data_IF_550121349934
#
_entry.id   IF_550121349934
#
_cell.length_a   1.000
_cell.length_b   1.000
_cell.length_c   1.000
_cell.angle_alpha   90.00
_cell.angle_beta   90.00
_cell.angle_gamma   90.00
#
_symmetry.space_group_name_H-M   'P 1'
#
loop_
_entity.id
_entity.type
_entity.pdbx_description
1 polymer ?
#
# COMPACT_ATOMS: atom_id res chain seq x y z
N UNK A 1 -29.73 7.49 -9.11
CA UNK A 1 -31.01 7.40 -9.17
C UNK A 1 -31.40 9.09 -9.14
N UNK A 2 -32.18 9.95 -9.79
CA UNK A 2 -32.17 11.43 -9.94
C UNK A 2 -32.97 12.03 -8.55
N UNK A 3 -32.70 12.49 -7.73
CA UNK A 3 -33.87 12.96 -6.47
C UNK A 3 -34.50 13.72 -7.68
N UNK A 4 -35.61 13.87 -7.67
CA UNK A 4 -36.78 14.59 -8.34
C UNK A 4 -38.37 13.77 -8.17
N UNK A 5 -39.29 15.05 -8.14
CA UNK A 5 -40.75 14.15 -7.90
C UNK A 5 -40.82 13.13 -8.54
N UNK A 6 -40.45 12.68 -9.94
CA UNK A 6 -40.93 11.32 -10.98
C UNK A 6 -40.22 10.12 -9.82
N UNK A 7 -39.37 10.32 -8.86
CA UNK A 7 -38.90 9.09 -7.69
C UNK A 7 -39.05 8.84 -6.82
N UNK A 8 -40.37 9.71 -6.37
CA UNK A 8 -40.70 9.69 -4.89
C UNK A 8 -40.86 8.99 -4.09
N UNK A 9 -41.38 7.76 -4.69
CA UNK A 9 -41.52 6.46 -4.26
C UNK A 9 -40.28 5.61 -4.01
N UNK A 10 -39.25 5.51 -5.18
CA UNK A 10 -38.08 4.81 -4.94
C UNK A 10 -37.44 5.56 -4.19
N UNK A 11 -37.25 7.21 -3.42
CA UNK A 11 -36.59 7.71 -2.71
C UNK A 11 -36.66 7.37 -1.37
N UNK A 12 -38.45 7.11 -0.96
CA UNK A 12 -38.72 6.82 0.62
C UNK A 12 -38.63 5.86 0.92
N UNK A 13 -38.01 4.66 -0.15
CA UNK A 13 -37.71 3.23 0.05
C UNK A 13 -36.32 2.76 0.21
N UNK A 14 -35.58 4.26 -0.19
CA UNK A 14 -34.21 4.07 -0.51
C UNK A 14 -33.16 3.33 0.85
N UNK A 15 -32.81 2.24 1.03
CA UNK A 15 -31.63 1.77 2.05
C UNK A 15 -30.22 2.17 1.70
N UNK A 16 -29.92 2.41 3.35
CA UNK A 16 -28.66 2.56 3.88
C UNK A 16 -27.71 1.48 3.12
N UNK A 17 -26.39 2.02 2.71
CA UNK A 17 -25.43 1.29 1.86
C UNK A 17 -25.07 -0.14 2.56
N UNK A 18 -25.10 -1.17 2.03
CA UNK A 18 -24.88 -1.99 2.73
C UNK A 18 -23.19 -2.55 3.22
N UNK A 19 -23.50 -1.67 4.24
CA UNK A 19 -21.81 -1.30 5.28
C UNK A 19 -21.82 -1.45 6.93
N UNK A 20 -21.81 -2.82 7.05
CA UNK A 20 -21.51 -3.28 8.36
C UNK A 20 -20.23 -2.15 9.30
N UNK A 21 -20.98 -1.45 10.18
CA UNK A 21 -19.58 -0.44 11.10
C UNK A 21 -18.72 -1.29 12.41
N UNK A 22 -19.75 -2.57 12.86
CA UNK A 22 -19.01 -2.78 13.71
C UNK A 22 -18.17 -4.02 12.81
N UNK A 23 -18.15 -4.84 12.04
CA UNK A 23 -17.16 -5.18 11.31
C UNK A 23 -16.22 -4.78 11.21
N UNK A 24 -16.28 -3.34 10.45
CA UNK A 24 -15.21 -2.54 9.91
C UNK A 24 -14.30 -2.05 10.99
N UNK A 25 -15.19 -1.67 11.93
CA UNK A 25 -14.56 -1.31 12.95
C UNK A 25 -13.21 -2.77 13.92
N UNK A 26 -13.86 -3.52 13.94
CA UNK A 26 -13.02 -5.00 14.51
C UNK A 26 -12.20 -5.08 13.90
N UNK A 27 -12.38 -4.95 11.80
CA UNK A 27 -10.86 -4.86 11.08
C UNK A 27 -9.87 -3.80 11.80
N UNK A 28 -10.40 -2.57 11.73
CA UNK A 28 -9.51 -1.69 11.97
C UNK A 28 -8.76 -1.92 12.90
N UNK A 29 -9.45 -2.11 14.42
CA UNK A 29 -8.70 -2.63 15.79
C UNK A 29 -8.13 -3.89 15.73
N UNK A 30 -8.25 -4.63 14.61
CA UNK A 30 -7.00 -5.70 14.36
C UNK A 30 -5.78 -5.36 13.29
N UNK A 31 -6.23 -4.75 12.88
CA UNK A 31 -4.96 -3.99 12.14
C UNK A 31 -3.60 -3.15 13.21
N UNK A 32 -4.65 -2.61 13.66
CA UNK A 32 -3.65 -1.20 14.63
C UNK A 32 -3.23 -2.34 15.93
N UNK A 33 -3.51 -3.50 16.14
CA UNK A 33 -3.36 -3.91 17.00
C UNK A 33 -1.89 -5.13 16.76
N UNK A 34 -2.25 -5.10 15.83
CA UNK A 34 -1.04 -6.13 14.60
C UNK A 34 0.27 -5.03 14.85
N UNK A 35 0.15 -3.77 14.10
CA UNK A 35 1.11 -3.09 13.90
C UNK A 35 1.88 -2.57 15.55
N UNK A 36 0.79 -2.55 16.17
CA UNK A 36 1.26 -2.03 17.73
C UNK A 36 1.99 -3.30 18.52
N UNK A 37 1.72 -4.45 18.13
CA UNK A 37 2.58 -5.82 18.63
C UNK A 37 3.88 -5.92 18.05
N UNK A 38 4.34 -5.49 16.69
CA UNK A 38 5.42 -5.30 15.93
C UNK A 38 6.65 -4.24 16.26
N UNK A 39 5.72 -2.94 16.37
CA UNK A 39 6.26 -2.12 16.85
C UNK A 39 6.95 -1.91 18.17
N UNK A 40 6.14 -2.54 19.11
CA UNK A 40 6.58 -3.03 20.67
C UNK A 40 8.12 -3.56 20.78
N UNK A 41 8.17 -4.73 19.57
CA UNK A 41 9.31 -5.88 19.16
C UNK A 41 10.34 -5.02 18.55
N UNK A 42 10.28 -3.84 18.20
CA UNK A 42 11.56 -3.51 17.67
C UNK A 42 12.84 -3.35 18.20
N UNK A 43 12.54 -2.62 19.41
CA UNK A 43 14.00 -2.55 20.59
C UNK A 43 14.20 -4.10 21.13
N UNK A 44 13.29 -4.84 21.31
CA UNK A 44 13.93 -6.45 21.92
C UNK A 44 14.89 -6.86 20.42
N UNK A 45 14.41 -6.73 19.56
CA UNK A 45 15.10 -7.57 18.24
C UNK A 45 16.43 -6.54 17.84
N UNK A 46 16.09 -5.48 18.04
CA UNK A 46 17.39 -4.86 17.76
C UNK A 46 18.84 -5.05 18.78
N UNK A 47 18.08 -5.51 19.98
CA UNK A 47 18.44 -5.81 21.26
C UNK A 47 19.54 -7.51 21.32
N UNK A 48 18.32 -8.19 21.04
CA UNK A 48 18.62 -9.41 20.54
C UNK A 48 20.42 -9.76 19.46
N UNK A 49 20.07 -8.95 18.33
CA UNK A 49 20.98 -8.63 17.38
C UNK A 49 22.07 -8.28 17.72
N UNK A 50 22.20 -7.10 18.58
CA UNK A 50 23.14 -6.66 19.25
C UNK A 50 23.97 -7.44 20.02
N UNK A 51 23.50 -8.37 21.03
CA UNK A 51 24.03 -9.37 21.93
C UNK A 51 24.21 -10.35 21.12
N UNK A 52 23.91 -10.93 20.21
CA UNK A 52 24.55 -12.01 19.46
C UNK A 52 25.77 -11.34 18.59
N UNK A 53 25.86 -10.47 18.47
CA UNK A 53 26.97 -9.25 17.48
C UNK A 53 28.33 -9.39 18.53
N UNK A 54 28.14 -9.19 19.90
CA UNK A 54 29.08 -9.48 20.84
C UNK A 54 29.97 -10.00 20.69
N UNK A 55 31.29 -10.31 20.47
CA UNK A 55 32.18 -11.57 19.97
C UNK A 55 32.07 -12.38 18.83
N UNK A 56 30.81 -11.52 17.79
CA UNK A 56 31.39 -12.51 16.63
C UNK A 56 32.02 -11.28 15.43
N UNK A 57 32.88 -12.03 15.16
CA UNK A 57 33.06 -10.91 13.97
C UNK A 57 33.69 -12.06 12.34
N UNK A 58 34.17 -11.72 11.28
CA UNK A 58 34.63 -12.13 10.32
C UNK A 58 33.21 -11.39 9.00
N UNK A 59 32.88 -12.80 7.98
CA UNK A 59 32.46 -12.83 6.97
C UNK A 59 30.97 -12.95 7.55
N UNK A 60 30.09 -14.11 8.26
CA UNK A 60 29.20 -14.35 8.78
C UNK A 60 28.49 -13.52 9.60
N UNK A 61 29.29 -12.72 10.56
CA UNK A 61 28.68 -11.39 11.50
C UNK A 61 28.95 -10.60 10.56
N UNK A 62 29.02 -10.37 9.23
CA UNK A 62 28.71 -9.19 8.48
C UNK A 62 27.51 -9.51 8.14
N UNK A 63 27.25 -10.89 7.63
CA UNK A 63 26.48 -10.69 7.22
C UNK A 63 24.84 -11.11 7.77
N UNK A 64 25.25 -11.61 9.20
CA UNK A 64 24.32 -11.60 10.39
C UNK A 64 24.02 -9.91 10.73
N UNK A 65 24.43 -9.20 10.62
CA UNK A 65 24.33 -7.99 10.99
C UNK A 65 23.29 -7.06 9.32
N UNK A 66 23.48 -7.64 8.22
CA UNK A 66 23.02 -7.48 7.16
C UNK A 66 21.61 -7.67 7.36
N UNK A 67 21.50 -9.29 7.65
CA UNK A 67 19.89 -10.14 7.51
C UNK A 67 19.39 -9.09 8.69
N UNK A 68 19.74 -8.85 10.05
CA UNK A 68 19.10 -8.00 11.20
C UNK A 68 18.74 -6.79 10.78
N UNK A 69 19.41 -6.39 9.92
CA UNK A 69 19.16 -4.77 8.84
C UNK A 69 18.03 -4.46 8.71
N UNK A 70 18.00 -5.55 7.55
CA UNK A 70 17.06 -6.27 6.50
C UNK A 70 15.26 -5.94 7.26
N UNK A 71 15.66 -6.97 8.41
CA UNK A 71 14.43 -7.27 9.55
C UNK A 71 14.12 -6.34 10.30
N UNK A 72 14.78 -5.69 10.26
CA UNK A 72 14.04 -4.04 11.08
C UNK A 72 13.69 -3.33 10.16
N UNK A 73 13.83 -3.43 8.98
CA UNK A 73 13.32 -2.09 8.27
C UNK A 73 12.25 -3.06 7.19
N UNK A 74 12.11 -4.19 7.32
CA UNK A 74 10.87 -4.77 6.73
C UNK A 74 9.78 -4.79 7.76
N UNK A 75 9.89 -4.93 9.06
CA UNK A 75 9.18 -4.66 9.90
C UNK A 75 8.61 -2.84 10.03
N UNK A 76 9.89 -2.33 10.00
CA UNK A 76 8.65 -0.50 9.71
C UNK A 76 8.08 -0.45 8.54
N UNK A 77 8.57 -1.44 7.45
CA UNK A 77 7.52 -1.37 6.23
C UNK A 77 6.13 -1.67 6.61
N UNK A 78 6.16 -3.24 7.06
CA UNK A 78 4.96 -3.65 7.66
C UNK A 78 4.50 -3.12 8.17
N UNK A 79 5.04 -2.57 9.46
CA UNK A 79 4.40 -1.68 10.58
C UNK A 79 3.41 -0.33 9.82
N UNK A 80 4.29 0.19 9.06
CA UNK A 80 3.52 1.26 8.23
C UNK A 80 2.55 1.14 7.27
N UNK A 81 2.50 -0.23 6.55
CA UNK A 81 0.94 -0.66 5.73
C UNK A 81 0.20 -1.46 6.71
N UNK A 82 0.24 -1.88 8.01
CA UNK A 82 -0.52 -1.88 8.51
C UNK A 82 -1.34 -0.85 9.35
N UNK A 83 -0.94 0.07 9.54
CA UNK A 83 -1.17 1.52 9.94
C UNK A 83 -2.21 2.11 8.99
N UNK A 84 -1.74 2.04 7.36
CA UNK A 84 -2.13 2.44 6.50
C UNK A 84 -3.53 1.46 5.77
N UNK A 85 -3.51 0.67 6.25
CA UNK A 85 -4.88 -0.54 6.20
C UNK A 85 -6.47 0.45 7.06
N UNK A 86 -5.25 0.17 8.52
CA UNK A 86 -6.23 0.86 9.46
C UNK A 86 -6.83 2.42 8.96
N UNK A 87 -6.29 3.30 9.11
CA UNK A 87 -6.72 4.53 8.15
C UNK A 87 -7.64 4.50 6.89
N UNK A 88 -7.24 3.93 6.01
CA UNK A 88 -8.12 3.13 4.75
C UNK A 88 -9.47 2.88 4.80
N UNK A 89 -9.81 2.11 6.45
CA UNK A 89 -10.72 1.39 6.68
C UNK A 89 -11.62 2.75 7.57
N UNK A 90 -10.86 3.54 8.14
CA UNK A 90 -11.54 5.06 8.49
C UNK A 90 -12.26 5.80 7.68
N UNK A 91 -11.27 6.09 6.52
CA UNK A 91 -11.78 7.09 5.61
C UNK A 91 -13.03 6.17 5.06
N UNK A 92 -13.16 4.51 4.93
CA UNK A 92 -14.51 3.57 4.03
C UNK A 92 -15.53 4.28 5.35
N UNK A 93 -15.25 4.25 6.33
CA UNK A 93 -16.44 4.79 7.50
C UNK A 93 -16.66 5.75 7.29
N UNK A 94 -16.12 6.71 6.79
CA UNK A 94 -16.70 8.60 6.93
C UNK A 94 -17.46 8.43 5.96
N UNK A 95 -17.01 7.82 4.32
CA UNK A 95 -17.72 7.67 3.01
C UNK A 95 -19.04 6.79 2.98
N UNK A 96 -19.29 5.81 4.21
CA UNK A 96 -19.98 5.28 4.22
C UNK A 96 -21.37 5.90 4.96
N UNK A 97 -20.57 6.69 6.25
CA UNK A 97 -21.82 7.24 7.53
C UNK A 97 -22.59 8.94 6.18
N UNK A 98 -21.16 9.23 5.05
CA UNK A 98 -21.77 10.54 4.64
C UNK A 98 -22.72 10.28 3.67
N UNK A 99 -22.61 8.63 2.64
CA UNK A 99 -23.40 8.45 1.77
C UNK A 99 -24.92 8.23 2.80
N UNK A 100 -24.85 7.39 3.60
CA UNK A 100 -26.11 7.06 4.67
C UNK A 100 -26.82 8.41 5.46
N UNK A 101 -25.89 9.64 5.50
CA UNK A 101 -26.43 10.93 5.95
C UNK A 101 -27.08 11.41 4.39
N UNK A 102 -26.52 10.79 3.30
CA UNK A 102 -27.12 11.67 1.91
C UNK A 102 -28.45 10.86 1.56
N UNK A 103 -28.55 9.82 1.70
CA UNK A 103 -29.87 8.49 1.37
C UNK A 103 -30.65 9.05 2.57
N UNK A 104 -30.48 9.05 3.74
CA UNK A 104 -31.29 9.66 4.86
C UNK A 104 -31.84 11.18 4.48
N UNK A 105 -31.51 11.92 4.04
CA UNK A 105 -32.08 13.41 3.50
C UNK A 105 -32.71 13.25 2.32
N UNK A 106 -32.42 12.39 1.29
CA UNK A 106 -33.31 12.18 0.20
C UNK A 106 -34.85 11.28 0.61
N UNK A 107 -34.68 10.29 1.49
CA UNK A 107 -35.65 10.09 2.45
C UNK A 107 -36.80 11.22 2.70
N UNK A 108 -36.17 11.70 3.74
CA UNK A 108 -37.10 12.52 4.68
C UNK A 108 -37.81 14.16 3.68
N UNK A 109 -37.05 14.02 2.46
CA UNK A 109 -37.39 15.57 1.61
C UNK A 109 -38.35 14.50 0.12
N UNK A 110 -38.55 13.54 0.05
CA UNK A 110 -39.45 12.47 -0.87
C UNK A 110 -40.19 12.18 0.27
N UNK A 111 -40.26 11.96 1.44
CA UNK A 111 -41.36 12.04 2.39
C UNK A 111 -42.12 13.74 2.21
N UNK A 112 -41.51 14.46 2.97
CA UNK A 112 -42.18 15.57 2.76
C UNK A 112 -43.01 15.79 1.60
N UNK A 113 -42.48 15.70 0.47
CA UNK A 113 -42.88 16.27 -1.05
C UNK A 113 -44.39 15.31 -0.87
N UNK A 114 -44.03 13.54 -0.69
CA UNK A 114 -45.21 12.87 -0.88
C UNK A 114 -46.77 13.74 0.29
N UNK A 115 -46.48 14.24 1.18
CA UNK A 115 -47.37 14.15 2.55
C UNK A 115 -48.13 15.89 2.33
N UNK A 116 -47.72 16.76 0.77
CA UNK A 116 -47.94 17.79 0.90
C UNK A 116 -49.20 18.05 0.26
N UNK A 117 -50.19 18.55 1.11
CA UNK A 117 -51.71 18.83 0.39
C UNK A 117 -51.64 19.96 -0.34
N UNK A 118 -52.94 20.83 -0.72
CA UNK A 118 -53.63 21.49 -1.97
C UNK A 118 -53.00 22.77 -1.53
N UNK A 119 -52.99 23.23 -0.31
CA UNK A 119 -52.52 24.60 1.02
C UNK A 119 -50.85 24.48 0.50
N UNK A 120 -49.93 23.17 0.61
CA UNK A 120 -48.80 23.58 0.36
C UNK A 120 -48.22 23.94 -1.17
N UNK A 121 -49.07 23.45 -2.24
CA UNK A 121 -48.97 23.74 -3.67
C UNK A 121 -49.49 25.23 -3.71
N UNK A 122 -50.27 25.79 -3.18
CA UNK A 122 -50.55 27.66 -3.44
C UNK A 122 -49.26 27.92 -2.52
N UNK A 123 -48.70 27.43 -1.45
CA UNK A 123 -48.01 28.29 -1.03
C UNK A 123 -46.56 28.05 -1.86
N UNK A 124 -46.31 27.37 -2.47
CA UNK A 124 -44.94 26.80 -3.20
C UNK A 124 -45.55 27.54 -4.47
N UNK A 125 -46.27 28.18 -4.96
CA UNK A 125 -46.76 28.84 -6.29
C UNK A 125 -46.37 30.20 -6.02
N UNK A 126 -46.72 30.57 -4.38
CA UNK A 126 -46.27 31.95 -3.92
C UNK A 126 -44.95 32.35 -3.37
N UNK A 127 -44.00 31.64 -3.04
CA UNK A 127 -42.72 31.72 -2.39
C UNK A 127 -41.39 30.33 -3.05
N UNK A 128 -41.95 29.68 -3.96
CA UNK A 128 -40.90 28.76 -4.28
C UNK A 128 -40.67 27.52 -4.09
N UNK A 129 -40.65 26.68 -4.58
CA UNK A 129 -40.66 25.33 -4.83
C UNK A 129 -39.22 24.73 -3.62
N UNK A 130 -39.22 23.95 -2.60
CA UNK A 130 -38.40 23.47 -1.77
C UNK A 130 -37.83 22.81 -2.85
N UNK A 131 -36.42 22.99 -3.32
CA UNK A 131 -35.49 22.49 -3.55
C UNK A 131 -34.77 20.84 -3.27
N UNK A 132 -34.53 19.62 -4.06
CA UNK A 132 -33.88 19.18 -3.76
C UNK A 132 -32.80 19.11 -2.89
N UNK A 133 -32.34 18.57 -2.22
CA UNK A 133 -31.10 18.51 -1.28
C UNK A 133 -29.75 18.00 -2.17
N UNK A 134 -30.07 17.83 -3.10
CA UNK A 134 -29.06 17.44 -4.34
C UNK A 134 -29.51 16.73 -5.79
N UNK A 135 -29.22 16.38 -6.36
CA UNK A 135 -29.49 16.23 -8.00
C UNK A 135 -29.34 14.83 -8.22
N UNK A 136 -28.19 14.08 -7.95
CA UNK A 136 -28.88 12.72 -7.56
C UNK A 136 -28.11 11.45 -6.42
N UNK A 137 -28.35 10.29 -6.42
CA UNK A 137 -27.80 9.26 -5.42
C UNK A 137 -27.57 8.75 -6.16
N UNK A 138 -26.10 7.56 -6.39
CA UNK A 138 -25.80 6.57 -6.81
C UNK A 138 -25.69 5.39 -6.81
N UNK A 139 -26.92 4.59 -7.63
CA UNK A 139 -27.39 3.30 -7.80
C UNK A 139 -25.75 2.31 -7.91
N UNK A 140 -24.83 2.04 -7.10
CA UNK A 140 -23.64 0.93 -6.77
C UNK A 140 -22.50 1.10 -8.14
N UNK A 141 -22.63 2.28 -8.08
CA UNK A 141 -20.93 2.57 -9.11
C UNK A 141 -19.84 2.83 -7.92
N UNK A 142 -19.34 1.98 -8.05
CA UNK A 142 -17.85 1.37 -7.39
C UNK A 142 -16.91 2.39 -7.93
N UNK A 143 -16.71 3.31 -7.67
CA UNK A 143 -15.93 4.29 -8.05
C UNK A 143 -14.36 4.53 -7.50
N UNK A 144 -13.72 4.13 -8.19
CA UNK A 144 -11.95 4.42 -8.33
C UNK A 144 -11.36 5.35 -7.76
N UNK A 145 -11.49 5.83 -6.78
CA UNK A 145 -10.82 7.05 -5.95
C UNK A 145 -9.59 6.30 -5.29
N UNK A 146 -8.20 5.68 -6.02
CA UNK A 146 -7.62 5.34 -4.97
C UNK A 146 -6.94 6.09 -3.78
N UNK A 147 -7.18 5.90 -2.56
CA UNK A 147 -6.48 6.62 -1.93
C UNK A 147 -4.92 6.77 -1.98
N UNK A 148 -4.57 7.90 -1.38
CA UNK A 148 -2.88 8.18 -2.11
C UNK A 148 -1.52 7.42 -2.51
N UNK A 149 -1.22 6.88 -2.88
CA UNK A 149 -0.17 5.53 -3.14
C UNK A 149 0.64 6.02 -2.17
N UNK A 150 0.89 4.97 -0.98
CA UNK A 150 1.80 4.77 0.07
C UNK A 150 3.30 4.87 -1.32
N UNK A 151 4.00 4.99 -1.09
CA UNK A 151 5.53 4.98 -1.63
C UNK A 151 5.90 3.71 -1.29
N UNK A 152 6.10 2.50 -1.45
CA UNK A 152 6.98 1.53 -0.88
C UNK A 152 7.90 1.81 -1.54
N UNK A 153 8.73 1.39 -0.08
CA UNK A 153 10.23 1.70 -0.59
C UNK A 153 10.90 0.93 -1.50
N UNK A 154 11.82 1.95 -2.13
CA UNK A 154 12.21 0.96 -3.20
C UNK A 154 13.02 -0.52 -3.33
N UNK A 155 12.47 -1.16 -3.93
CA UNK A 155 13.43 -2.54 -3.77
C UNK A 155 15.06 -2.61 -3.54
N UNK A 156 14.90 -2.82 -2.35
CA UNK A 156 16.43 -2.91 -1.63
C UNK A 156 17.48 -3.82 -3.14
N UNK A 157 18.45 -3.00 -3.50
CA UNK A 157 19.21 -3.97 -4.33
C UNK A 157 20.18 -4.38 -3.64
N UNK A 158 19.91 -5.65 -3.06
CA UNK A 158 20.60 -6.87 -2.58
C UNK A 158 22.16 -7.12 -3.36
N UNK A 159 23.41 -6.55 -3.10
CA UNK A 159 24.30 -7.10 -3.61
C UNK A 159 24.02 -8.70 -3.60
N UNK A 160 24.34 -9.04 -4.24
CA UNK A 160 24.23 -11.11 -3.94
C UNK A 160 25.16 -11.25 -2.86
N UNK A 161 25.18 -11.88 -2.21
CA UNK A 161 26.06 -12.20 -0.93
C UNK A 161 26.11 -13.45 -1.00
N UNK A 162 25.57 -14.31 -2.13
CA UNK A 162 25.42 -15.60 -2.73
C UNK A 162 27.12 -16.27 -3.01
N UNK A 163 28.21 -15.20 -2.57
CA UNK A 163 29.02 -15.47 -2.32
C UNK A 163 29.62 -15.94 -1.19
N UNK A 164 30.34 -17.30 -1.39
CA UNK A 164 31.52 -18.57 -0.71
C UNK A 164 32.15 -17.41 0.43
N UNK A 165 32.19 -16.95 1.74
CA UNK A 165 33.08 -16.18 2.19
C UNK A 165 34.36 -16.25 1.74
N UNK A 166 35.28 -15.22 1.77
CA UNK A 166 36.49 -15.17 0.72
C UNK A 166 37.22 -16.29 1.11
N UNK A 167 38.00 -17.06 0.43
CA UNK A 167 38.59 -17.91 0.47
C UNK A 167 40.00 -18.41 1.35
N UNK A 168 39.56 -18.84 2.72
CA UNK A 168 40.65 -18.69 3.78
C UNK A 168 39.94 -17.77 5.13
N UNK A 169 39.11 -17.53 4.53
CA UNK A 169 38.38 -16.22 5.72
C UNK A 169 38.34 -17.31 6.74
N UNK A 170 38.08 -17.05 8.26
CA UNK A 170 37.90 -17.04 9.77
C UNK A 170 36.59 -16.37 10.38
N UNK A 171 35.68 -17.22 10.84
CA UNK A 171 34.85 -16.28 11.86
C UNK A 171 35.06 -16.81 12.79
N UNK A 172 34.48 -16.04 14.01
CA UNK A 172 34.66 -16.23 15.12
C UNK A 172 33.31 -16.08 15.95
N UNK A 173 32.95 -16.59 16.89
CA UNK A 173 31.77 -16.27 17.70
C UNK A 173 31.49 -16.64 19.16
N UNK A 174 30.55 -16.91 19.95
CA UNK A 174 30.21 -17.25 21.09
C UNK A 174 28.70 -17.88 20.90
N UNK A 175 29.04 -19.16 20.68
CA UNK A 175 27.58 -20.26 19.95
C UNK A 175 26.40 -19.52 21.29
N UNK A 176 26.59 -19.37 22.57
CA UNK A 176 25.46 -19.19 23.68
C UNK A 176 25.05 -18.03 23.33
N UNK A 177 26.00 -16.75 22.64
CA UNK A 177 24.74 -15.60 22.23
C UNK A 177 23.91 -16.17 20.76
N UNK A 178 24.33 -16.35 19.72
CA UNK A 178 23.53 -17.14 18.82
C UNK A 178 22.48 -17.95 19.09
N UNK A 179 22.52 -18.64 20.12
CA UNK A 179 21.18 -19.23 20.30
C UNK A 179 20.52 -18.60 21.05
N UNK A 180 20.80 -17.54 21.79
CA UNK A 180 20.03 -16.76 22.43
C UNK A 180 19.35 -15.99 21.37
N UNK A 181 19.89 -15.07 20.82
CA UNK A 181 19.05 -14.95 19.62
C UNK A 181 18.23 -15.84 19.11
N UNK A 182 18.16 -16.51 18.42
CA UNK A 182 17.60 -17.69 18.05
C UNK A 182 16.29 -17.50 18.93
N UNK A 183 16.20 -18.13 20.43
CA UNK A 183 15.83 -18.48 20.69
C UNK A 183 14.47 -17.43 21.33
N UNK A 184 15.28 -15.93 21.59
CA UNK A 184 14.92 -14.74 21.86
C UNK A 184 13.81 -13.92 20.76
N UNK A 185 14.20 -14.61 19.03
CA UNK A 185 13.34 -14.12 18.38
C UNK A 185 12.34 -15.30 18.21
N UNK A 186 12.54 -16.72 18.22
CA UNK A 186 11.27 -16.86 18.04
C UNK A 186 10.30 -17.45 19.13
N UNK A 187 10.70 -16.36 20.36
CA UNK A 187 9.73 -15.98 21.47
C UNK A 187 8.87 -14.87 21.35
N UNK A 188 9.77 -13.97 20.27
CA UNK A 188 8.83 -12.72 19.66
C UNK A 188 7.78 -13.03 18.89
N UNK A 189 8.44 -14.28 17.94
CA UNK A 189 7.51 -14.66 16.52
C UNK A 189 6.66 -15.25 17.20
N UNK A 190 6.66 -15.96 17.94
CA UNK A 190 4.99 -16.75 18.88
C UNK A 190 3.84 -16.26 19.57
N UNK A 191 4.32 -14.62 19.53
CA UNK A 191 3.05 -13.58 20.27
C UNK A 191 2.67 -12.99 18.49
N UNK A 192 3.24 -12.81 17.59
CA UNK A 192 2.65 -13.09 16.48
C UNK A 192 1.96 -13.96 15.63
N UNK A 193 2.10 -15.49 16.10
CA UNK A 193 1.28 -16.45 15.47
C UNK A 193 -0.46 -16.53 15.41
N UNK A 194 -0.26 -16.30 14.47
CA UNK A 194 -2.16 -16.78 14.29
C UNK A 194 -2.46 -15.24 13.82
N UNK A 195 -1.46 -14.23 13.78
CA UNK A 195 -1.91 -12.86 13.39
C UNK A 195 -2.31 -12.45 12.10
N UNK A 196 -1.65 -13.05 11.03
CA UNK A 196 -2.14 -13.10 9.92
C UNK A 196 -3.20 -13.75 9.53
N UNK A 197 -3.40 -15.07 9.67
CA UNK A 197 -4.82 -15.93 9.46
C UNK A 197 -6.20 -14.96 10.52
N UNK A 198 -5.95 -14.46 11.44
CA UNK A 198 -7.06 -13.92 12.19
C UNK A 198 -7.20 -12.36 11.40
N UNK A 199 -6.04 -11.93 10.77
CA UNK A 199 -6.62 -10.61 9.42
C UNK A 199 -6.58 -11.07 8.23
N UNK A 200 -6.80 -11.90 7.83
CA UNK A 200 -7.50 -12.79 6.55
C UNK A 200 -8.92 -13.26 7.26
N UNK A 201 -8.83 -13.36 8.20
CA UNK A 201 -10.55 -13.83 8.57
C UNK A 201 -11.25 -12.86 8.71
N UNK A 202 -11.22 -11.34 9.15
CA UNK A 202 -11.50 -10.29 9.43
C UNK A 202 -11.80 -9.72 7.84
N UNK A 203 -10.73 -9.51 7.05
CA UNK A 203 -10.80 -9.11 5.72
C UNK A 203 -11.80 -9.81 4.99
N UNK A 204 -12.29 -11.17 5.52
CA UNK A 204 -13.36 -11.73 4.76
C UNK A 204 -14.82 -11.60 5.32
N UNK A 205 -14.34 -11.02 6.37
CA UNK A 205 -15.86 -10.97 7.26
C UNK A 205 -16.01 -9.51 6.38
N UNK A 206 -15.47 -8.75 6.80
CA UNK A 206 -15.37 -6.86 6.12
C UNK A 206 -15.90 -7.46 4.22
N UNK A 207 -15.48 -7.94 3.17
CA UNK A 207 -15.69 -8.50 2.21
C UNK A 207 -17.34 -8.72 1.99
N UNK A 208 -17.80 -9.34 3.03
CA UNK A 208 -19.49 -10.54 2.96
C UNK A 208 -20.13 -9.08 3.59
N UNK A 209 -19.79 -8.37 4.22
CA UNK A 209 -21.02 -7.41 5.60
C UNK A 209 -20.72 -6.21 4.72
N UNK A 210 -19.44 -5.63 3.94
CA UNK A 210 -19.34 -4.42 3.73
C UNK A 210 -19.01 -4.26 1.98
N UNK A 211 -20.33 -5.02 1.46
CA UNK A 211 -20.10 -5.00 -0.01
C UNK A 211 -20.18 -3.57 -0.69
N UNK A 212 -20.50 -2.61 -0.36
CA UNK A 212 -20.74 -1.39 -0.45
C UNK A 212 -19.55 -0.29 -0.79
N UNK A 213 -18.25 -1.21 -0.29
CA UNK A 213 -16.61 -0.88 -0.36
C UNK A 213 -15.90 -2.25 -0.82
N UNK A 214 -14.71 -1.61 -1.36
CA UNK A 214 -13.84 -2.76 -1.30
C UNK A 214 -12.13 -2.07 -0.47
N UNK A 215 -11.74 -3.43 0.59
CA UNK A 215 -10.50 -3.28 0.80
C UNK A 215 -9.78 -4.59 0.24
N UNK A 216 -8.32 -3.74 -0.48
CA UNK A 216 -7.47 -5.09 -0.23
C UNK A 216 -6.25 -4.90 0.08
N UNK A 217 -6.30 -5.73 1.59
CA UNK A 217 -4.89 -5.72 2.24
C UNK A 217 -4.04 -7.12 2.34
N UNK A 218 -4.52 -7.86 1.06
CA UNK A 218 -3.66 -8.96 1.24
C UNK A 218 -2.27 -9.09 0.64
N UNK A 219 -1.75 -8.08 0.41
CA UNK A 219 -0.18 -7.77 0.09
C UNK A 219 0.44 -7.60 1.34
N UNK A 220 -0.36 -7.00 2.35
CA UNK A 220 0.79 -7.02 3.73
C UNK A 220 0.60 -7.81 4.60
N UNK A 221 -0.63 -8.58 4.65
CA UNK A 221 -0.83 -9.99 5.12
C UNK A 221 0.05 -11.00 5.02
N UNK A 222 0.18 -11.18 3.36
CA UNK A 222 1.16 -12.13 3.07
C UNK A 222 2.68 -11.45 3.31
N UNK A 223 3.37 -10.51 3.08
CA UNK A 223 4.16 -9.51 3.97
C UNK A 223 4.73 -10.04 5.09
N UNK A 224 3.48 -9.84 5.82
CA UNK A 224 3.59 -10.13 7.54
C UNK A 224 4.24 -11.69 8.21
N UNK A 225 3.40 -12.41 7.00
CA UNK A 225 3.45 -14.05 7.42
C UNK A 225 4.59 -14.33 6.47
N UNK A 226 5.29 -13.65 5.41
CA UNK A 226 6.68 -13.64 4.47
C UNK A 226 7.92 -14.00 5.80
N UNK A 227 7.64 -12.60 6.38
CA UNK A 227 8.33 -11.88 7.28
C UNK A 227 8.78 -12.62 8.73
N UNK A 228 7.90 -13.48 8.83
CA UNK A 228 7.70 -14.43 9.63
C UNK A 228 8.74 -16.03 9.70
N UNK A 229 8.44 -16.20 8.41
CA UNK A 229 8.97 -17.65 7.92
C UNK A 229 10.61 -16.90 7.99
N UNK A 230 10.74 -15.85 7.63
CA UNK A 230 12.33 -15.26 7.34
C UNK A 230 12.96 -14.97 8.53
N UNK A 231 12.17 -14.62 9.83
CA UNK A 231 12.55 -14.59 11.33
C UNK A 231 13.40 -16.02 11.44
N UNK A 232 12.05 -17.27 11.64
CA UNK A 232 12.65 -18.88 11.90
C UNK A 232 13.76 -18.93 10.89
N UNK A 233 13.86 -18.60 9.67
CA UNK A 233 15.09 -18.93 8.59
C UNK A 233 16.36 -18.17 9.67
N UNK A 234 16.17 -16.69 10.08
CA UNK A 234 17.30 -16.19 10.65
C UNK A 234 17.82 -17.17 11.84
N UNK A 235 16.84 -17.38 12.48
CA UNK A 235 17.17 -18.29 13.79
C UNK A 235 17.50 -19.71 13.79
N UNK A 236 16.83 -20.21 12.70
CA UNK A 236 17.84 -21.89 12.08
C UNK A 236 18.92 -21.19 12.08
N UNK A 237 19.58 -20.64 10.94
CA UNK A 237 20.61 -19.98 10.45
C UNK A 237 21.71 -19.85 11.62
N UNK A 238 21.55 -19.24 12.97
CA UNK A 238 22.34 -18.87 14.31
C UNK A 238 22.11 -20.25 14.60
N UNK A 239 21.25 -20.87 14.91
CA UNK A 239 21.20 -22.02 15.65
C UNK A 239 22.70 -23.25 14.52
N UNK A 240 22.78 -23.05 13.33
CA UNK A 240 23.40 -23.48 12.79
C UNK A 240 24.88 -23.21 13.01
N UNK A 241 24.91 -21.93 12.84
CA UNK A 241 26.47 -21.47 12.95
C UNK A 241 26.76 -21.35 14.79
N UNK A 242 25.95 -21.49 15.18
CA UNK A 242 26.42 -21.64 16.77
C UNK A 242 27.11 -23.61 17.03
N UNK A 243 26.22 -24.58 16.23
CA UNK A 243 26.40 -25.59 16.37
C UNK A 243 28.12 -25.98 15.54
N UNK A 244 28.67 -24.85 14.46
CA UNK A 244 30.04 -25.15 14.19
C UNK A 244 30.53 -24.31 14.59
N UNK A 245 30.70 -23.52 15.84
CA UNK A 245 31.54 -23.18 16.70
C UNK A 245 31.52 -23.77 17.49
N UNK A 246 30.67 -24.74 18.14
CA UNK A 246 30.44 -25.48 19.48
C UNK A 246 31.26 -27.20 18.77
N UNK A 247 31.43 -27.16 17.42
CA UNK A 247 32.09 -28.62 16.58
C UNK A 247 33.52 -28.23 16.92
N UNK A 248 33.66 -26.46 16.44
CA UNK A 248 35.22 -26.53 16.75
C UNK A 248 35.98 -26.58 18.33
N UNK A 249 35.19 -26.93 19.52
CA UNK A 249 35.68 -26.88 20.43
C UNK A 249 35.02 -25.43 21.49
N UNK A 250 34.46 -25.03 21.52
CA UNK A 250 33.79 -23.73 21.74
C UNK A 250 32.85 -24.29 23.18
N UNK A 251 33.41 -24.67 23.75
CA UNK A 251 32.80 -25.02 25.72
C UNK A 251 32.42 -23.98 26.33
N UNK A 252 31.22 -23.36 25.53
CA UNK A 252 31.12 -22.08 26.15
C UNK A 252 31.96 -20.92 25.90
N UNK A 253 33.08 -20.91 25.42
CA UNK A 253 33.53 -19.85 24.73
C UNK A 253 33.89 -19.47 23.54
N UNK A 254 34.64 -18.73 23.37
CA UNK A 254 35.05 -17.90 21.87
C UNK A 254 35.49 -18.97 20.95
N UNK A 255 35.06 -19.74 20.02
CA UNK A 255 35.70 -19.89 19.02
C UNK A 255 35.85 -19.56 17.62
N UNK A 256 37.11 -20.16 17.09
CA UNK A 256 37.01 -19.53 15.44
C UNK A 256 36.93 -20.49 14.68
N UNK A 257 36.60 -20.60 13.54
CA UNK A 257 35.76 -21.34 12.60
C UNK A 257 36.16 -20.97 11.06
N UNK A 258 36.90 -22.31 10.50
CA UNK A 258 36.95 -21.34 8.58
C UNK A 258 35.82 -20.97 8.23
N UNK A 259 35.46 -19.66 7.25
CA UNK A 259 34.01 -19.74 6.87
C UNK A 259 34.10 -20.91 6.05
N UNK A 260 34.52 -21.54 5.53
CA UNK A 260 34.16 -22.63 4.42
C UNK A 260 33.40 -23.97 5.12
N UNK A 261 33.57 -24.30 6.35
CA UNK A 261 33.30 -25.12 7.66
C UNK A 261 31.36 -24.42 7.91
N UNK A 262 31.66 -23.32 8.17
CA UNK A 262 30.06 -22.52 8.69
C UNK A 262 29.75 -22.85 7.46
N UNK A 263 29.80 -22.43 6.05
CA UNK A 263 29.12 -22.83 5.02
C UNK A 263 28.73 -24.01 4.60
N UNK A 264 29.44 -25.18 4.78
CA UNK A 264 29.30 -26.61 4.66
C UNK A 264 28.37 -27.25 5.44
N UNK A 265 28.35 -26.23 6.79
CA UNK A 265 27.09 -26.54 7.92
C UNK A 265 26.39 -25.94 7.08
N UNK A 266 25.86 -24.95 6.75
CA UNK A 266 24.78 -24.15 6.18
C UNK A 266 23.91 -24.77 5.41
N UNK A 267 24.92 -25.20 4.31
CA UNK A 267 24.48 -25.73 2.83
C UNK A 267 23.79 -27.81 3.88
N UNK A 268 24.91 -27.92 4.23
CA UNK A 268 24.47 -29.14 5.01
C UNK A 268 23.03 -29.15 5.69
N UNK A 269 22.49 -28.17 6.37
CA UNK A 269 21.19 -28.18 6.87
C UNK A 269 19.91 -27.64 6.18
N UNK A 270 20.23 -27.17 4.81
CA UNK A 270 19.34 -26.30 3.28
C UNK A 270 19.44 -24.79 3.74
N UNK A 271 20.09 -24.19 4.99
CA UNK A 271 19.55 -22.77 5.26
C UNK A 271 20.56 -22.11 4.27
N UNK A 272 19.35 -21.20 3.80
CA UNK A 272 19.88 -19.70 3.15
C UNK A 272 20.97 -19.01 3.99
N UNK A 273 22.15 -18.81 3.33
CA UNK A 273 22.92 -17.79 3.92
C UNK A 273 21.86 -15.95 4.00
N UNK A 274 21.44 -15.65 3.24
CA UNK A 274 20.96 -14.01 3.43
C UNK A 274 19.59 -14.29 3.71
N UNK A 275 18.82 -13.18 4.09
CA UNK A 275 17.41 -13.03 3.99
C UNK A 275 17.01 -12.48 2.78
N UNK A 276 15.70 -13.33 2.49
CA UNK A 276 15.03 -12.40 1.21
C UNK A 276 14.53 -11.14 1.56
N UNK A 277 14.68 -10.47 0.32
CA UNK A 277 13.71 -9.45 0.63
C UNK A 277 11.95 -9.20 0.45
N UNK A 278 11.51 -8.68 1.41
CA UNK A 278 10.35 -8.66 1.29
C UNK A 278 9.65 -7.21 0.75
N UNK A 279 8.44 -7.76 -0.21
CA UNK A 279 8.13 -6.57 -1.18
C UNK A 279 6.33 -6.43 -0.39
N UNK A 280 6.17 -5.59 0.24
CA UNK A 280 4.80 -5.02 0.60
C UNK A 280 4.43 -4.52 -0.24
N UNK A 281 3.35 -5.09 -0.81
CA UNK A 281 2.14 -4.28 -1.76
C UNK A 281 1.53 -3.13 -1.13
N UNK A 282 0.95 -1.82 -1.35
CA UNK A 282 0.50 -1.14 -0.99
C UNK A 282 -1.00 -1.76 -0.14
N UNK A 283 -1.94 -1.02 0.49
CA UNK A 283 -3.10 -1.87 0.40
C UNK A 283 -4.12 -0.69 -0.02
N UNK A 284 -5.41 -1.35 -1.02
CA UNK A 284 -6.02 -0.21 -1.36
C UNK A 284 -7.51 -0.56 -1.00
N UNK A 285 -8.20 0.61 -1.00
CA UNK A 285 -9.58 0.80 -0.44
C UNK A 285 -10.20 1.25 -1.45
N UNK A 286 -11.36 1.00 -2.05
CA UNK A 286 -12.72 2.15 -2.71
C UNK A 286 -13.68 1.68 -2.20
N UNK A 287 -14.63 2.82 -1.87
CA UNK A 287 -16.09 3.10 -1.61
C UNK A 287 -16.68 4.09 -2.46
N UNK A 288 -17.60 3.40 -2.66
CA UNK A 288 -18.67 4.80 -3.91
C UNK A 288 -18.50 6.02 -3.24
N UNK A 289 -18.34 6.97 -4.07
CA UNK A 289 -18.17 8.50 -3.62
C UNK A 289 -19.46 8.65 -3.86
N UNK A 290 -19.99 9.59 -2.31
CA UNK A 290 -20.92 10.14 -2.52
C UNK A 290 -21.33 10.69 -3.78
N UNK A 291 -22.37 11.03 -4.41
CA UNK A 291 -22.79 11.52 -6.10
C UNK A 291 -22.93 12.82 -6.04
N UNK A 292 -22.58 13.55 -4.46
CA UNK A 292 -22.89 14.88 -4.70
C UNK A 292 -21.75 15.45 -3.43
N UNK A 293 -21.07 14.49 -2.92
CA UNK A 293 -19.94 15.07 -1.73
C UNK A 293 -18.51 15.83 -2.37
N UNK A 294 -18.86 16.35 -4.13
CA UNK A 294 -18.43 17.44 -4.32
C UNK A 294 -19.29 19.10 -4.21
N UNK A 295 -19.23 19.40 -3.03
CA UNK A 295 -19.52 20.51 -2.67
C UNK A 295 -18.68 21.78 -3.90
N UNK A 296 -19.18 22.31 -4.78
CA UNK A 296 -18.66 22.62 -5.83
C UNK A 296 -17.22 22.56 -6.48
N UNK A 297 -16.35 22.31 -5.77
CA UNK A 297 -14.87 21.91 -5.86
C UNK A 297 -14.22 20.82 -5.39
N UNK A 298 -13.80 19.92 -6.20
CA UNK A 298 -12.82 18.66 -5.98
C UNK A 298 -11.71 19.28 -5.21
N UNK A 299 -11.40 19.58 -3.81
CA UNK A 299 -10.41 19.04 -2.77
C UNK A 299 -10.28 18.43 -2.06
N UNK A 300 -8.65 17.63 -2.92
CA UNK A 300 -8.62 16.46 -2.13
C UNK A 300 -8.15 17.09 -0.56
N UNK A 301 -8.82 16.06 0.71
CA UNK A 301 -9.04 16.79 1.69
C UNK A 301 -7.81 16.18 2.61
N UNK A 302 -6.87 15.76 2.21
CA UNK A 302 -5.27 15.49 2.86
C UNK A 302 -4.56 16.22 2.18
N UNK A 303 -4.55 16.53 0.79
CA UNK A 303 -3.36 17.47 0.12
C UNK A 303 -3.56 18.87 0.35
N UNK A 304 -4.97 18.95 0.10
CA UNK A 304 -5.72 20.67 0.05
C UNK A 304 -5.59 20.84 -1.53
N UNK A 305 -4.77 19.72 -2.37
CA UNK A 305 -5.04 20.02 -3.59
C UNK A 305 -6.56 20.30 -4.43
N UNK A 306 -6.27 20.75 -5.16
CA UNK A 306 -8.19 21.45 -6.27
C UNK A 306 -7.50 20.68 -7.17
N UNK A 307 -8.40 19.61 -7.70
CA UNK A 307 -8.04 18.79 -8.92
C UNK A 307 -9.88 19.56 -9.87
N UNK A 308 -9.35 19.93 -10.96
CA UNK A 308 -10.42 20.13 -11.66
C UNK A 308 -9.80 18.93 -13.04
N UNK A 309 -11.17 18.75 -14.04
CA UNK A 309 -10.30 17.66 -15.23
C UNK A 309 -11.55 18.45 -16.16
N UNK A 310 -11.52 18.49 -17.03
CA UNK A 310 -12.24 19.78 -17.87
C UNK A 310 -12.14 18.70 -19.60
N UNK A 311 -13.24 18.20 -20.19
CA UNK A 311 -13.63 17.61 -21.39
C UNK A 311 -13.46 18.47 -22.06
N UNK A 312 -12.98 19.29 -22.90
CA UNK A 312 -13.00 20.25 -23.89
C UNK A 312 -13.70 19.96 -25.31
N UNK A 313 -12.77 18.41 -25.96
CA UNK A 313 -13.65 18.04 -27.16
C UNK A 313 -13.58 16.29 -27.26
N UNK A 314 -14.91 15.96 -27.31
CA UNK A 314 -14.75 14.33 -27.62
C UNK A 314 -15.45 14.19 -28.87
N UNK A 315 -14.84 13.29 -29.29
CA UNK A 315 -15.56 12.77 -30.58
C UNK A 315 -15.47 11.73 -30.94
N UNK A 316 -16.79 10.92 -31.07
CA UNK A 316 -16.99 9.26 -31.15
C UNK A 316 -17.12 8.51 -32.10
N UNK A 317 -15.75 7.84 -32.29
CA UNK A 317 -15.86 7.52 -34.28
C UNK A 317 -15.20 6.21 -34.18
N UNK A 318 -15.31 5.39 -35.37
CA UNK A 318 -15.25 4.30 -35.56
C UNK A 318 -13.65 3.90 -34.99
N UNK A 319 -12.42 4.73 -35.04
CA UNK A 319 -11.28 4.52 -34.77
C UNK A 319 -10.58 5.02 -33.37
N UNK A 320 -11.71 4.94 -32.54
CA UNK A 320 -11.40 5.45 -30.84
C UNK A 320 -12.53 6.77 -30.58
N UNK A 321 -12.07 7.09 -29.00
CA UNK A 321 -12.19 8.51 -28.79
C UNK A 321 -11.29 9.00 -29.15
N UNK A 322 -11.37 10.38 -29.99
CA UNK A 322 -10.26 11.49 -29.97
C UNK A 322 -10.73 12.88 -28.81
N UNK A 323 -10.23 12.56 -27.69
CA UNK A 323 -10.81 13.28 -26.75
C UNK A 323 -9.82 14.32 -26.03
N UNK A 324 -10.08 15.81 -26.06
CA UNK A 324 -9.25 16.99 -25.79
C UNK A 324 -9.35 17.07 -24.23
N UNK A 325 -8.54 16.49 -23.19
CA UNK A 325 -8.74 16.69 -21.89
C UNK A 325 -7.96 17.53 -21.16
N UNK A 326 -8.09 18.37 -20.17
CA UNK A 326 -7.08 19.44 -19.50
C UNK A 326 -7.41 18.75 -17.97
N UNK A 327 -6.41 18.91 -17.08
CA UNK A 327 -6.55 18.75 -15.87
C UNK A 327 -5.98 19.69 -14.91
N UNK A 328 -6.82 20.29 -14.31
CA UNK A 328 -6.12 21.27 -13.31
C UNK A 328 -5.67 20.81 -12.31
N UNK A 329 -4.92 21.35 -11.44
CA UNK A 329 -4.08 20.87 -9.96
C UNK A 329 -3.42 22.30 -9.48
N UNK A 330 -4.29 22.90 -8.43
CA UNK A 330 -3.65 23.40 -7.44
C UNK A 330 -2.28 23.64 -6.52
N UNK A 331 -1.96 22.35 -6.67
CA UNK A 331 -0.35 22.04 -6.22
C UNK A 331 0.60 21.50 -7.56
N UNK A 332 0.39 22.30 -8.37
CA UNK A 332 1.12 21.96 -9.79
C UNK A 332 1.71 23.44 -9.56
N UNK A 333 3.06 23.56 -9.63
CA UNK A 333 3.87 24.81 -10.17
C UNK A 333 3.79 24.99 -11.50
N UNK A 334 3.97 24.61 -12.53
CA UNK A 334 4.07 24.65 -13.80
C UNK A 334 3.13 25.16 -14.72
N UNK A 335 3.57 26.30 -15.66
CA UNK A 335 2.74 26.58 -16.28
C UNK A 335 2.78 26.19 -17.59
N UNK A 336 1.66 25.24 -18.08
CA UNK A 336 1.51 24.94 -19.22
C UNK A 336 0.88 25.42 -20.64
N UNK A 337 0.89 24.70 -22.06
CA UNK A 337 -0.04 25.66 -22.82
C UNK A 337 -1.80 26.54 -22.02
N UNK A 338 -2.26 26.09 -21.26
CA UNK A 338 -3.71 26.05 -20.23
C UNK A 338 -3.16 27.43 -19.68
N UNK A 339 -2.16 27.70 -18.71
CA UNK A 339 -1.59 28.53 -17.85
C UNK A 339 -1.47 27.44 -16.92
N UNK A 340 -1.49 28.60 -15.37
CA UNK A 340 -0.92 27.81 -13.94
C UNK A 340 -1.34 26.61 -13.71
N UNK A 341 -1.03 25.69 -13.79
CA UNK A 341 -1.51 24.45 -12.92
C UNK A 341 -2.29 23.66 -13.94
N UNK A 342 -2.57 23.49 -14.91
CA UNK A 342 -3.44 23.03 -15.82
C UNK A 342 -2.10 22.34 -16.50
N UNK A 343 -2.42 20.77 -17.31
CA UNK A 343 -1.83 19.96 -17.59
C UNK A 343 -3.04 19.55 -19.41
N UNK A 344 -2.20 19.00 -20.19
CA UNK A 344 -3.06 17.96 -20.96
C UNK A 344 -1.80 16.61 -21.36
N UNK A 345 -2.11 15.68 -22.00
CA UNK A 345 -1.71 14.97 -22.84
C UNK A 345 -0.56 15.86 -24.02
N UNK A 346 -0.85 16.53 -24.26
CA UNK A 346 0.54 17.51 -25.27
C UNK A 346 1.03 18.15 -24.27
N UNK A 347 1.46 18.31 -23.48
CA UNK A 347 2.44 18.25 -22.46
C UNK A 347 3.12 16.95 -21.46
N UNK A 348 2.60 16.09 -21.95
CA UNK A 348 3.05 14.76 -21.70
C UNK A 348 4.59 14.43 -22.19
N UNK A 349 5.39 14.05 -21.42
CA UNK A 349 6.68 13.58 -21.84
C UNK A 349 7.45 13.09 -21.39
N UNK A 350 8.43 12.29 -21.61
CA UNK A 350 9.52 11.57 -21.01
C UNK A 350 11.00 12.61 -21.30
N UNK A 351 11.09 12.62 -19.97
CA UNK A 351 12.84 13.20 -19.80
C UNK A 351 13.64 11.81 -19.21
N UNK A 352 14.85 12.10 -20.10
CA UNK A 352 15.78 10.63 -19.53
C UNK A 352 17.04 11.40 -19.46
N UNK A 353 18.18 11.38 -17.96
CA UNK A 353 18.72 11.88 -17.75
C UNK A 353 19.66 10.81 -17.24
N UNK A 354 21.45 11.16 -16.64
CA UNK A 354 22.36 9.51 -15.83
C UNK A 354 21.25 9.40 -14.59
N UNK A 355 20.32 10.12 -13.54
CA UNK A 355 20.05 9.73 -12.56
C UNK A 355 18.63 8.97 -12.42
N UNK A 356 18.01 9.00 -13.80
CA UNK A 356 16.98 8.41 -13.99
C UNK A 356 15.79 8.75 -15.65
N UNK A 357 14.25 8.47 -15.24
CA UNK A 357 13.82 8.85 -16.10
C UNK A 357 12.59 9.40 -15.33
N UNK A 358 12.56 10.74 -15.80
CA UNK A 358 11.04 11.57 -15.48
C UNK A 358 9.95 11.63 -16.06
N UNK A 359 8.85 11.13 -16.41
CA UNK A 359 7.60 10.85 -17.23
C UNK A 359 6.66 11.70 -16.73
N UNK A 360 6.45 13.01 -17.42
CA UNK A 360 5.23 13.73 -17.06
C UNK A 360 3.84 13.28 -17.63
N UNK A 361 2.73 12.60 -16.67
CA UNK A 361 1.30 12.42 -17.08
C UNK A 361 0.72 13.29 -17.59
N UNK A 362 -0.04 12.98 -18.74
CA UNK A 362 -1.03 13.74 -18.69
C UNK A 362 -2.01 14.80 -18.01
N UNK A 363 -2.25 14.25 -16.58
CA UNK A 363 -2.60 14.83 -15.28
C UNK A 363 -1.80 15.85 -14.51
N UNK A 364 -0.26 16.20 -15.26
CA UNK A 364 0.49 17.17 -15.06
C UNK A 364 1.57 16.24 -13.96
N UNK A 365 1.26 14.97 -13.03
CA UNK A 365 2.15 14.58 -12.09
C UNK A 365 3.30 14.01 -12.89
N UNK A 366 4.11 14.38 -12.18
CA UNK A 366 5.70 13.27 -12.69
C UNK A 366 5.89 12.27 -11.92
N UNK A 367 6.31 11.13 -12.90
CA UNK A 367 6.17 9.45 -12.28
C UNK A 367 7.91 9.72 -12.22
N UNK A 368 8.82 9.45 -11.36
CA UNK A 368 10.13 9.26 -11.62
C UNK A 368 10.76 7.44 -11.94
N UNK A 369 11.33 7.16 -12.58
CA UNK A 369 12.27 5.74 -12.64
C UNK A 369 13.67 6.10 -12.40
N UNK A 370 14.17 5.43 -10.83
CA UNK A 370 15.85 5.52 -11.01
C UNK A 370 16.15 4.84 -11.60
N UNK A 371 17.38 4.85 -11.74
CA UNK A 371 18.47 4.32 -12.48
C UNK A 371 18.82 3.11 -11.67
N UNK A 372 18.45 1.81 -12.59
CA UNK A 372 19.04 0.53 -12.33
C UNK A 372 19.70 -0.33 -13.15
N UNK A 373 21.27 -0.10 -13.06
CA UNK A 373 22.15 -1.09 -14.10
C UNK A 373 22.20 0.18 -15.46
N UNK A 374 21.71 -0.56 -16.46
CA UNK A 374 21.53 -0.12 -17.85
C UNK A 374 20.15 0.32 -18.34
N UNK A 375 19.21 -0.19 -17.11
CA UNK A 375 17.66 0.20 -17.25
C UNK A 375 17.27 0.80 -16.15
N UNK A 376 16.01 1.17 -15.72
CA UNK A 376 15.22 1.95 -15.14
C UNK A 376 14.42 1.15 -13.76
N UNK A 377 14.61 0.99 -12.79
CA UNK A 377 13.73 0.58 -12.04
C UNK A 377 12.41 0.95 -11.55
N UNK A 378 11.08 0.65 -10.87
CA UNK A 378 9.99 0.44 -10.56
C UNK A 378 9.88 2.03 -10.34
N UNK A 379 8.89 2.87 -11.13
CA UNK A 379 8.06 4.13 -10.91
C UNK A 379 8.19 4.03 -9.32
N UNK A 380 8.42 5.17 -8.65
CA UNK A 380 8.41 5.26 -7.51
C UNK A 380 6.71 5.92 -6.74
N UNK A 381 6.59 5.08 -6.40
CA UNK A 381 4.62 5.47 -6.26
C UNK A 381 3.84 4.86 -6.73
N UNK A 382 4.18 4.43 -7.98
CA UNK A 382 3.30 3.81 -8.80
C UNK A 382 3.50 2.04 -9.69
N UNK A 383 2.74 1.52 -10.07
CA UNK A 383 3.27 0.35 -9.97
C UNK A 383 3.40 0.51 -11.93
N UNK A 384 4.26 1.09 -12.13
CA UNK A 384 5.06 1.51 -14.39
C UNK A 384 6.27 1.27 -13.85
N UNK A 385 6.32 0.75 -15.17
CA UNK A 385 7.84 -0.34 -15.02
C UNK A 385 8.51 0.82 -16.50
N UNK A 386 9.44 1.14 -16.88
CA UNK A 386 10.02 2.08 -18.33
C UNK A 386 11.10 0.93 -18.57
N UNK A 387 11.10 1.14 -19.86
CA UNK A 387 11.78 -0.15 -20.94
C UNK A 387 12.17 0.88 -22.09
N UNK A 388 13.39 0.41 -22.45
CA UNK A 388 13.83 0.96 -23.61
C UNK A 388 13.31 -0.17 -25.12
N UNK A 389 12.78 0.38 -26.09
CA UNK A 389 12.05 -0.20 -27.29
C UNK A 389 13.24 -0.71 -27.94
N UNK A 390 13.84 -1.87 -28.62
CA UNK A 390 14.33 -2.15 -30.18
C UNK A 390 14.26 -1.52 -31.10
N UNK A 391 15.26 -0.56 -31.57
CA UNK A 391 14.46 0.12 -33.10
C UNK A 391 14.60 1.87 -32.40
N UNK A 392 14.37 2.26 -31.13
CA UNK A 392 14.08 3.57 -30.65
C UNK A 392 12.18 3.64 -30.26
N UNK A 393 12.26 4.62 -29.25
CA UNK A 393 11.14 4.58 -28.16
C UNK A 393 11.21 3.87 -27.25
N UNK A 394 10.22 3.80 -26.18
CA UNK A 394 9.79 4.09 -25.25
C UNK A 394 9.06 2.70 -24.36
N UNK A 395 8.70 1.70 -24.01
CA UNK A 395 7.72 1.32 -23.49
C UNK A 395 7.46 1.31 -22.18
N UNK A 396 6.12 1.51 -21.73
CA UNK A 396 5.45 1.73 -20.34
C UNK A 396 4.47 0.47 -19.83
N UNK A 397 5.00 -0.14 -18.77
CA UNK A 397 4.29 -1.43 -18.73
C UNK A 397 3.70 -0.88 -17.04
N UNK A 398 2.35 -1.51 -17.08
CA UNK A 398 1.63 -1.30 -15.83
C UNK A 398 1.43 -2.91 -14.88
N UNK A 399 1.06 -3.45 -13.98
CA UNK A 399 0.75 -4.31 -13.81
C UNK A 399 -0.84 -4.75 -14.57
N UNK A 400 -1.42 -3.32 -15.46
CA UNK A 400 -3.02 -3.77 -15.98
C UNK A 400 -2.78 -4.14 -17.69
N UNK A 401 -1.06 -4.23 -17.99
CA UNK A 401 -1.12 -4.30 -19.46
C UNK A 401 0.10 -2.93 -19.50
N UNK A 402 0.76 -3.12 -21.04
CA UNK A 402 1.67 -3.07 -21.89
C UNK A 402 1.31 -1.64 -22.63
N UNK A 403 1.87 -0.76 -22.32
CA UNK A 403 1.78 0.65 -23.85
C UNK A 403 3.21 0.96 -24.27
N UNK A 404 3.04 1.40 -25.45
CA UNK A 404 3.71 2.04 -26.27
C UNK A 404 3.74 4.00 -25.78
N UNK A 405 5.26 4.47 -25.39
CA UNK A 405 5.38 5.91 -25.33
C UNK A 405 6.08 6.68 -26.63
N UNK A 406 5.53 7.00 -27.53
CA UNK A 406 5.99 7.29 -28.48
C UNK A 406 7.85 8.07 -28.46
#
# INVERSE_FOLDING_TARGET
MKVDEANLDALKGLPDVAYDFDVSAALESAFRSAATTLEDQRGSRSGYRSDALTDFAGYYSSLFSDNGTTQLSDLDEIVTNLRLVATEITELDEKARAENDRRRKAREWAQRRADRDLLDHAHDALFGDEEPPFSQISDDEKSTSASAAVTSAPARSREDLTGSGPSGGVSSGRPSNLRSFATSSRAADAQLSGTAGTLNGKCSDFTESCSWATLDASGVVTALSTWLEENENDARWADVVAAAFEAAGADGGLASVPDSAVEASLAAAGVQAGRQDIVVDPPTAYGSPPTTGYADDPVNAFTGNFVEVEDDLGFVGVAGVLGWRRSYSALNPEVGAFGPGWSSWCEAGLAVDDEGARLRLPDGRVVIFPREGEGWGRASGENLWLAAVPGGGWELSSSWGAGVVP
#
